data_IF_082979189669
#
_entry.id   IF_082979189669
#
_cell.length_a   1.000
_cell.length_b   1.000
_cell.length_c   1.000
_cell.angle_alpha   90.00
_cell.angle_beta   90.00
_cell.angle_gamma   90.00
#
_symmetry.space_group_name_H-M   'P 1'
#
loop_
_entity.id
_entity.type
_entity.pdbx_description
1 polymer ?
#
# COMPACT_ATOMS: atom_id res chain seq x y z
N UNK A 1 3.45 -6.19 -11.75
CA UNK A 1 2.96 -7.45 -12.05
C UNK A 1 4.50 -8.26 -12.86
N UNK A 2 4.28 -9.84 -12.32
CA UNK A 2 5.34 -10.29 -13.04
C UNK A 2 4.82 -11.68 -13.62
N UNK A 3 5.02 -12.32 -14.64
CA UNK A 3 4.90 -13.10 -15.34
C UNK A 3 5.76 -13.98 -16.05
N UNK A 4 6.01 -15.17 -16.54
CA UNK A 4 6.81 -15.98 -16.98
C UNK A 4 6.19 -16.38 -18.50
N UNK A 5 4.98 -16.47 -18.44
CA UNK A 5 4.41 -16.25 -19.89
C UNK A 5 4.41 -15.18 -20.86
N UNK A 6 5.02 -15.66 -22.11
CA UNK A 6 4.74 -14.04 -23.28
C UNK A 6 4.11 -13.45 -23.33
N UNK A 7 3.17 -14.73 -23.81
CA UNK A 7 1.55 -13.64 -24.18
C UNK A 7 1.15 -12.75 -23.16
N UNK A 8 1.16 -13.92 -21.62
CA UNK A 8 0.46 -12.47 -20.65
C UNK A 8 0.96 -11.46 -20.77
N UNK A 9 2.78 -11.51 -20.86
CA UNK A 9 3.91 -10.26 -20.78
C UNK A 9 2.75 -9.45 -22.23
N UNK A 10 3.12 -9.66 -23.14
CA UNK A 10 2.37 -9.31 -24.60
C UNK A 10 1.38 -8.24 -24.09
N UNK A 11 0.10 -8.88 -23.76
CA UNK A 11 -0.96 -8.39 -22.88
C UNK A 11 -0.77 -7.02 -22.20
N UNK A 12 -0.22 -7.84 -21.31
CA UNK A 12 0.20 -6.71 -19.92
C UNK A 12 0.61 -5.28 -20.39
N UNK A 13 1.78 -5.20 -21.83
CA UNK A 13 2.47 -4.08 -22.00
C UNK A 13 1.32 -3.91 -23.08
N UNK A 14 0.52 -4.08 -23.43
CA UNK A 14 -0.19 -3.58 -24.62
C UNK A 14 -1.58 -2.29 -23.34
N UNK A 15 -1.95 -3.26 -22.57
CA UNK A 15 -2.69 -2.41 -21.49
C UNK A 15 -1.83 -1.41 -20.93
N UNK A 16 -0.92 -1.70 -20.42
CA UNK A 16 0.07 -0.67 -19.85
C UNK A 16 0.43 0.85 -20.91
N UNK A 17 0.47 0.76 -22.10
CA UNK A 17 0.92 1.49 -22.84
C UNK A 17 -0.41 2.02 -24.38
N UNK A 18 -1.85 1.67 -23.53
CA UNK A 18 -2.94 2.47 -24.16
C UNK A 18 -3.71 1.41 -24.47
N UNK A 19 -3.42 0.36 -24.83
CA UNK A 19 -3.40 -0.69 -25.78
C UNK A 19 -3.33 -1.13 -27.38
N UNK A 20 -1.71 -0.17 -27.35
CA UNK A 20 -1.61 -0.56 -28.47
C UNK A 20 -1.23 -1.69 -29.25
N UNK A 21 -0.88 -2.23 -30.10
CA UNK A 21 -0.76 -3.55 -30.75
C UNK A 21 0.57 -3.95 -31.06
N UNK A 22 1.16 -2.53 -31.49
CA UNK A 22 2.88 -2.75 -31.39
C UNK A 22 3.09 -2.93 -30.62
N UNK A 23 4.35 -3.94 -30.12
CA UNK A 23 5.30 -4.04 -29.42
C UNK A 23 6.84 -3.97 -29.24
N UNK A 24 7.19 -3.17 -30.16
CA UNK A 24 8.25 -2.42 -30.30
C UNK A 24 8.46 -1.63 -29.32
N UNK A 25 9.85 -2.19 -28.94
CA UNK A 25 10.75 -0.83 -27.82
C UNK A 25 11.25 0.24 -28.31
N UNK A 26 11.28 1.29 -27.62
CA UNK A 26 11.84 2.65 -27.76
C UNK A 26 13.10 2.47 -28.74
N UNK A 27 12.82 3.57 -29.46
CA UNK A 27 14.13 3.70 -30.52
C UNK A 27 14.46 2.33 -31.17
N UNK A 28 13.45 1.61 -31.70
CA UNK A 28 13.17 0.24 -32.28
C UNK A 28 11.84 0.30 -33.54
N UNK A 29 12.47 0.05 -34.87
CA UNK A 29 11.11 -0.33 -35.50
C UNK A 29 10.84 -1.31 -36.28
N UNK A 30 9.69 -1.15 -36.89
CA UNK A 30 9.41 -2.42 -37.86
C UNK A 30 10.05 -4.23 -37.25
N UNK A 31 10.11 -4.40 -35.90
CA UNK A 31 10.85 -5.84 -35.77
C UNK A 31 8.85 -7.25 -36.02
N UNK A 32 8.10 -5.98 -36.19
CA UNK A 32 7.54 -7.47 -36.69
C UNK A 32 7.60 -7.86 -38.50
N UNK A 33 8.38 -6.79 -38.72
CA UNK A 33 8.25 -6.74 -40.54
C UNK A 33 6.52 -6.32 -41.19
N UNK A 34 5.71 -5.89 -40.51
CA UNK A 34 4.50 -5.83 -40.58
C UNK A 34 4.48 -4.70 -40.45
N UNK A 35 5.00 -3.01 -40.98
CA UNK A 35 4.51 -2.18 -39.99
C UNK A 35 4.07 -1.85 -40.85
N UNK A 36 3.59 -1.90 -42.68
CA UNK A 36 2.80 -0.99 -43.73
C UNK A 36 1.70 -1.94 -44.58
N UNK A 37 1.73 -3.32 -44.36
CA UNK A 37 1.73 -4.20 -45.49
C UNK A 37 0.23 -5.34 -44.53
N UNK A 38 -0.62 -4.79 -43.57
CA UNK A 38 -1.45 -5.61 -42.41
C UNK A 38 -2.86 -4.60 -42.84
N UNK A 39 -3.83 -5.30 -43.06
CA UNK A 39 -5.39 -4.35 -42.88
C UNK A 39 -5.50 -4.31 -41.23
N UNK A 40 -5.90 -3.18 -40.84
CA UNK A 40 -6.18 -3.23 -38.98
C UNK A 40 -7.73 -3.13 -39.11
N UNK A 41 -9.00 -3.82 -38.79
CA UNK A 41 -10.30 -3.25 -38.69
C UNK A 41 -10.70 -2.35 -39.95
N UNK A 42 -11.00 -1.20 -39.42
CA UNK A 42 -11.59 -0.26 -40.84
C UNK A 42 -10.53 0.82 -40.95
N UNK A 43 -8.92 0.58 -41.12
CA UNK A 43 -7.94 1.67 -41.10
C UNK A 43 -7.83 1.32 -42.30
N UNK A 44 -7.18 2.46 -43.11
CA UNK A 44 -6.46 2.24 -44.21
C UNK A 44 -5.46 0.94 -44.67
N UNK A 45 -5.83 0.84 -45.83
CA UNK A 45 -4.92 -0.55 -45.93
C UNK A 45 -3.17 0.21 -45.85
N UNK A 46 -2.45 -0.63 -45.05
CA UNK A 46 -1.14 -0.31 -44.57
C UNK A 46 -0.79 0.72 -43.87
N UNK A 47 -1.94 0.63 -42.64
CA UNK A 47 -1.97 1.75 -41.87
C UNK A 47 -0.25 1.40 -40.83
N UNK A 48 0.24 2.84 -40.78
CA UNK A 48 1.23 2.06 -39.59
C UNK A 48 0.76 1.56 -37.88
N UNK A 49 1.36 0.34 -38.09
CA UNK A 49 0.64 -0.74 -37.21
C UNK A 49 1.37 -0.08 -35.58
N UNK A 50 2.25 0.94 -35.59
CA UNK A 50 3.12 1.61 -34.69
C UNK A 50 1.60 2.45 -34.04
N UNK A 51 0.87 2.98 -34.16
CA UNK A 51 -0.77 3.38 -34.00
C UNK A 51 -1.91 3.04 -34.03
N UNK A 52 -1.72 1.73 -34.36
CA UNK A 52 -2.71 0.68 -34.28
C UNK A 52 -3.22 0.26 -32.83
N UNK A 53 -4.20 0.79 -32.34
CA UNK A 53 -4.86 0.73 -30.75
C UNK A 53 -5.97 -0.60 -30.98
N UNK A 54 -5.75 -1.97 -30.28
CA UNK A 54 -6.40 -3.04 -30.19
C UNK A 54 -7.86 -3.51 -30.01
N UNK A 55 -7.30 -2.61 -28.28
CA UNK A 55 -8.16 -2.07 -27.48
C UNK A 55 -7.71 -0.96 -26.49
N UNK A 56 -9.14 -1.00 -25.11
CA UNK A 56 -8.64 -0.08 -24.22
C UNK A 56 -8.06 -0.66 -23.58
N UNK A 57 -6.51 0.57 -22.79
CA UNK A 57 -5.65 0.62 -21.91
C UNK A 57 -5.38 1.68 -21.34
N UNK A 58 -4.35 1.95 -20.34
CA UNK A 58 -4.28 2.71 -19.65
C UNK A 58 -2.57 3.47 -20.05
N UNK A 59 -2.68 4.52 -19.47
CA UNK A 59 -1.16 5.10 -19.56
C UNK A 59 -0.55 4.92 -17.98
N UNK A 60 0.16 3.78 -18.12
CA UNK A 60 1.00 3.58 -17.22
C UNK A 60 2.39 3.39 -17.28
N UNK A 61 2.88 3.71 -18.00
CA UNK A 61 4.48 3.39 -18.41
C UNK A 61 5.04 4.39 -18.21
N UNK A 62 6.07 4.12 -16.70
CA UNK A 62 7.27 5.18 -16.50
C UNK A 62 7.81 5.51 -17.19
N UNK A 63 8.39 7.07 -17.03
CA UNK A 63 9.49 7.45 -17.65
C UNK A 63 10.73 7.61 -17.19
N UNK A 64 11.81 7.90 -17.85
CA UNK A 64 12.80 7.75 -17.99
C UNK A 64 13.22 8.65 -16.38
N UNK A 65 12.99 9.92 -16.38
CA UNK A 65 12.82 10.54 -14.99
C UNK A 65 12.47 9.91 -13.99
N UNK A 66 11.50 9.15 -13.85
CA UNK A 66 10.88 8.43 -12.70
C UNK A 66 11.85 7.23 -12.54
N UNK A 67 12.53 6.19 -13.25
CA UNK A 67 12.94 5.58 -12.79
C UNK A 67 14.70 5.82 -13.00
N UNK A 68 15.23 7.19 -12.83
CA UNK A 68 16.28 7.56 -12.25
C UNK A 68 16.28 7.93 -11.17
N UNK A 69 15.18 8.55 -10.56
CA UNK A 69 14.32 8.45 -9.10
C UNK A 69 14.60 7.24 -8.70
N UNK A 70 14.07 5.91 -9.23
CA UNK A 70 13.99 4.78 -8.50
C UNK A 70 15.52 4.21 -8.60
N UNK A 71 16.65 4.20 -9.38
CA UNK A 71 17.81 3.75 -9.19
C UNK A 71 18.70 4.63 -8.42
N UNK A 72 18.10 5.89 -7.90
CA UNK A 72 18.83 6.87 -7.03
C UNK A 72 18.47 6.14 -5.65
N UNK A 73 17.14 5.17 -5.37
CA UNK A 73 16.21 5.39 -4.38
C UNK A 73 16.63 3.31 -3.86
N UNK A 74 16.52 2.79 -4.78
CA UNK A 74 17.36 1.38 -4.67
C UNK A 74 18.62 1.47 -3.97
N UNK A 75 19.79 2.21 -4.65
CA UNK A 75 20.97 2.30 -3.66
C UNK A 75 20.52 2.63 -1.98
N UNK A 76 19.80 3.16 -1.79
CA UNK A 76 19.56 3.14 0.23
C UNK A 76 18.67 2.54 0.12
N UNK A 77 18.43 1.96 -0.25
CA UNK A 77 17.13 0.56 0.15
C UNK A 77 17.39 -0.32 0.94
N UNK A 78 18.26 -0.81 1.19
CA UNK A 78 19.20 -1.88 2.49
C UNK A 78 19.09 -0.86 3.91
N UNK A 79 19.83 0.28 3.52
CA UNK A 79 19.88 0.94 4.69
C UNK A 79 18.25 1.45 5.58
N UNK A 80 17.13 1.33 4.22
CA UNK A 80 16.08 2.29 4.92
C UNK A 80 15.74 0.64 5.44
N UNK A 81 15.69 -0.55 5.26
CA UNK A 81 15.08 -2.02 5.53
C UNK A 81 15.51 -2.07 6.95
N UNK A 82 16.44 -1.75 7.49
CA UNK A 82 17.75 -2.24 8.30
C UNK A 82 17.39 -1.04 9.21
N UNK A 83 17.04 0.28 9.03
CA UNK A 83 16.10 0.94 10.27
C UNK A 83 15.03 1.04 9.96
N UNK A 84 13.98 0.54 9.23
CA UNK A 84 12.65 0.06 9.57
C UNK A 84 12.50 -1.31 10.20
N UNK A 85 13.51 -2.09 10.13
CA UNK A 85 13.63 -3.06 11.77
C UNK A 85 13.65 -2.36 13.02
N UNK A 86 14.91 -1.76 13.00
CA UNK A 86 15.27 -1.29 13.60
C UNK A 86 14.67 -0.58 15.11
N UNK A 87 14.19 0.64 14.04
CA UNK A 87 12.99 1.24 14.86
C UNK A 87 11.43 0.42 15.48
N UNK A 88 11.14 -0.39 14.84
CA UNK A 88 10.04 -1.20 14.89
C UNK A 88 10.49 -2.33 16.28
N UNK A 89 11.66 -2.53 16.40
CA UNK A 89 12.36 -3.83 17.36
C UNK A 89 12.04 -2.85 18.52
N UNK A 90 13.21 -2.24 18.46
CA UNK A 90 13.15 -0.89 19.67
C UNK A 90 11.90 -0.42 20.39
N UNK A 91 10.61 0.09 19.42
CA UNK A 91 9.45 0.44 19.76
C UNK A 91 8.98 -0.77 20.75
N UNK A 92 8.89 -1.53 20.00
CA UNK A 92 7.98 -3.05 20.44
C UNK A 92 8.97 -3.94 22.07
N UNK A 93 9.90 -3.31 22.34
CA UNK A 93 11.17 -3.84 23.19
C UNK A 93 10.49 -2.84 24.53
N UNK A 94 10.50 -1.19 24.20
CA UNK A 94 10.17 -0.48 24.87
C UNK A 94 8.35 -0.72 25.43
N UNK A 95 7.64 -1.03 24.44
CA UNK A 95 6.07 -1.41 25.01
C UNK A 95 5.90 -2.48 25.22
N UNK A 96 6.73 -3.39 25.61
CA UNK A 96 5.64 -4.90 26.19
C UNK A 96 6.04 -4.87 27.09
N UNK A 97 6.25 -4.02 28.30
CA UNK A 97 5.62 -3.94 29.58
C UNK A 97 3.72 -3.50 29.72
N UNK A 98 3.36 -3.18 28.25
CA UNK A 98 2.23 -2.81 28.31
C UNK A 98 1.02 -3.26 27.27
N UNK A 99 1.88 -5.00 27.48
CA UNK A 99 0.84 -5.84 26.54
C UNK A 99 -0.14 -6.65 27.27
N UNK A 100 -0.54 -6.12 28.78
CA UNK A 100 -1.43 -6.05 29.46
C UNK A 100 -2.99 -5.42 29.34
N UNK A 101 -2.68 -3.96 28.71
CA UNK A 101 -3.63 -3.36 27.66
C UNK A 101 -3.41 -2.81 26.49
N UNK A 102 -2.30 -3.22 25.89
CA UNK A 102 -2.42 -2.92 24.15
C UNK A 102 -2.30 -4.99 23.75
N UNK A 103 -2.51 -4.74 22.15
CA UNK A 103 -1.53 -5.78 21.15
C UNK A 103 -0.82 -5.19 20.44
N UNK A 104 0.59 -5.57 20.55
CA UNK A 104 1.71 -5.36 19.91
C UNK A 104 1.74 -6.30 18.90
N UNK A 105 2.51 -5.22 17.54
CA UNK A 105 2.43 -6.62 16.53
C UNK A 105 3.62 -7.26 16.53
N UNK A 106 3.35 -8.49 15.75
CA UNK A 106 4.56 -9.20 15.73
C UNK A 106 4.61 -9.77 14.30
N UNK A 107 5.78 -9.79 13.72
CA UNK A 107 6.33 -10.89 11.93
C UNK A 107 5.13 -11.77 12.48
N UNK A 108 4.87 -12.02 10.73
CA UNK A 108 4.26 -13.90 10.72
C UNK A 108 5.44 -14.30 10.33
N UNK A 109 5.12 -16.02 10.83
CA UNK A 109 6.08 -16.85 10.87
C UNK A 109 6.46 -16.99 9.98
N UNK A 110 7.96 -17.20 9.50
CA UNK A 110 8.93 -17.51 8.43
C UNK A 110 8.93 -15.76 7.35
N UNK A 111 8.55 -14.97 8.20
CA UNK A 111 8.64 -13.47 7.50
C UNK A 111 9.58 -12.47 7.90
N UNK A 112 10.47 -11.46 7.43
CA UNK A 112 11.26 -10.12 7.58
C UNK A 112 10.61 -9.33 7.26
N UNK A 113 9.76 -8.04 7.56
CA UNK A 113 8.96 -6.88 7.47
C UNK A 113 9.72 -6.48 7.13
N UNK A 114 9.68 -5.35 5.91
CA UNK A 114 10.30 -3.74 6.44
C UNK A 114 9.06 -3.51 6.56
N UNK A 115 8.51 -2.49 8.21
CA UNK A 115 7.54 -2.03 8.45
C UNK A 115 7.59 -0.77 8.01
N UNK A 116 5.97 -0.45 7.52
CA UNK A 116 5.82 0.61 7.13
C UNK A 116 5.28 1.64 8.93
N UNK A 117 4.72 1.05 9.65
CA UNK A 117 4.01 1.57 10.62
C UNK A 117 3.98 0.60 11.86
N UNK A 118 4.07 1.16 13.16
CA UNK A 118 3.55 0.00 14.06
C UNK A 118 2.13 0.08 14.28
N UNK A 119 1.61 -1.20 14.61
CA UNK A 119 0.17 -1.21 14.62
C UNK A 119 -0.34 -1.63 15.93
N UNK A 120 -0.63 -0.82 17.12
CA UNK A 120 -1.62 -0.73 18.14
C UNK A 120 -3.19 -1.31 18.19
N UNK A 121 -3.04 -2.10 18.51
CA UNK A 121 -4.85 -2.50 18.93
C UNK A 121 -5.10 -2.40 20.51
N UNK A 122 -6.18 -1.50 21.40
CA UNK A 122 -6.39 -1.51 22.56
C UNK A 122 -6.90 -2.52 22.94
N UNK A 123 -6.82 -3.42 23.94
CA UNK A 123 -7.50 -4.15 24.96
C UNK A 123 -8.86 -3.92 25.53
N UNK A 124 -9.87 -5.01 26.11
CA UNK A 124 -10.79 -3.89 26.76
C UNK A 124 -10.46 -3.27 27.85
N UNK A 125 -11.04 -2.08 28.08
CA UNK A 125 -10.76 -1.29 28.94
C UNK A 125 -9.69 -0.22 28.81
N UNK A 126 -9.25 -0.07 27.38
CA UNK A 126 -8.24 0.92 27.38
C UNK A 126 -8.92 1.96 26.22
N UNK A 127 -9.65 3.15 26.72
CA UNK A 127 -9.68 3.50 25.84
C UNK A 127 -9.03 4.57 24.44
N UNK A 128 -9.22 3.90 23.39
CA UNK A 128 -8.67 3.81 21.92
C UNK A 128 -8.47 5.95 21.49
N UNK A 129 -9.32 6.53 21.43
CA UNK A 129 -9.68 7.41 21.03
C UNK A 129 -9.09 8.59 22.47
N UNK A 130 -9.48 8.30 23.15
CA UNK A 130 -8.59 8.88 24.67
C UNK A 130 -7.28 9.02 24.34
N UNK A 131 -6.69 7.42 24.02
CA UNK A 131 -5.05 7.18 23.59
C UNK A 131 -4.33 8.15 22.68
N UNK A 132 -5.29 8.12 21.53
CA UNK A 132 -4.54 8.58 20.41
C UNK A 132 -4.32 10.26 20.74
N UNK A 133 -5.82 10.73 21.09
CA UNK A 133 -5.72 12.20 21.54
C UNK A 133 -5.09 12.77 22.63
N UNK A 134 -4.08 11.62 23.58
CA UNK A 134 -3.11 12.08 24.25
C UNK A 134 -2.10 12.17 23.31
N UNK A 135 -1.79 11.22 22.58
CA UNK A 135 -0.44 11.04 21.46
C UNK A 135 -0.16 12.46 20.72
N UNK A 136 -1.01 12.71 20.18
CA UNK A 136 -1.24 13.64 18.56
C UNK A 136 -1.16 14.50 19.73
N UNK A 137 -1.68 15.33 21.07
CA UNK A 137 -1.04 16.40 21.97
C UNK A 137 0.24 16.42 22.32
N UNK A 138 0.95 15.78 22.35
CA UNK A 138 2.32 15.11 22.21
C UNK A 138 3.38 15.28 21.06
N UNK A 139 2.61 16.07 19.94
CA UNK A 139 3.12 15.88 18.60
C UNK A 139 3.60 14.91 17.83
N UNK A 140 2.80 13.62 18.35
CA UNK A 140 2.75 12.14 17.60
C UNK A 140 1.89 12.03 17.06
N UNK A 141 2.26 11.72 15.68
CA UNK A 141 1.03 11.81 14.40
C UNK A 141 0.50 10.30 14.52
N UNK A 142 -0.86 9.75 14.51
CA UNK A 142 -1.50 8.49 14.43
C UNK A 142 -2.11 8.35 13.37
N UNK A 143 -2.47 7.19 13.17
CA UNK A 143 -3.11 6.85 12.13
C UNK A 143 -4.59 6.03 12.49
N UNK A 144 -5.75 5.82 12.41
CA UNK A 144 -6.52 4.29 11.94
C UNK A 144 -5.64 3.56 10.91
N UNK A 145 -6.10 2.30 11.31
CA UNK A 145 -5.91 1.21 10.50
C UNK A 145 -7.00 1.34 9.87
N UNK A 146 -6.63 2.80 7.95
CA UNK A 146 -7.42 3.17 6.80
C UNK A 146 -8.56 3.16 7.64
N UNK A 147 -9.75 2.54 6.47
CA UNK A 147 -10.66 2.90 6.59
C UNK A 147 -12.01 1.60 7.64
N UNK A 148 -11.30 0.78 8.54
CA UNK A 148 -11.60 -0.15 8.83
C UNK A 148 -12.55 -1.06 8.20
N UNK A 149 -14.49 -0.82 8.61
CA UNK A 149 -15.82 -1.57 8.34
C UNK A 149 -16.05 -0.63 6.89
N UNK A 150 -15.38 -0.99 6.05
CA UNK A 150 -16.18 -0.25 4.74
C UNK A 150 -17.74 0.14 4.99
N UNK A 151 -18.30 -1.26 4.83
CA UNK A 151 -19.78 -0.91 4.94
C UNK A 151 -20.59 0.05 5.79
N UNK A 152 -19.77 0.32 6.83
CA UNK A 152 -19.95 1.35 7.85
C UNK A 152 -20.50 2.96 7.63
N UNK A 153 -19.32 2.58 6.17
CA UNK A 153 -19.39 4.67 5.73
C UNK A 153 -20.57 4.89 5.23
N UNK A 154 -20.63 6.14 5.38
CA UNK A 154 -21.92 7.08 4.85
C UNK A 154 -22.28 7.02 3.28
N UNK A 155 -21.20 6.31 2.63
CA UNK A 155 -21.21 6.42 0.88
C UNK A 155 -22.29 4.30 0.89
N UNK A 156 -22.09 3.83 1.65
CA UNK A 156 -22.81 3.11 1.33
C UNK A 156 -24.06 2.81 2.29
N UNK A 157 -24.38 4.10 2.82
CA UNK A 157 -26.21 4.27 3.24
C UNK A 157 -27.13 3.87 2.51
N UNK A 158 -27.43 4.19 1.10
CA UNK A 158 -28.54 3.73 0.28
C UNK A 158 -27.83 2.27 -0.09
N UNK A 159 -27.27 1.49 0.18
CA UNK A 159 -27.17 0.37 -0.23
C UNK A 159 -26.97 -0.30 0.96
N UNK A 160 -26.97 0.08 2.33
CA UNK A 160 -27.71 -0.34 3.41
C UNK A 160 -28.75 -0.87 3.20
N UNK A 161 -29.34 0.52 3.06
CA UNK A 161 -31.19 0.84 3.58
C UNK A 161 -31.51 -0.52 2.23
N UNK A 162 -31.35 -0.37 0.77
CA UNK A 162 -32.14 -1.44 -0.08
C UNK A 162 -31.52 -2.69 0.33
N UNK A 163 -30.70 -2.75 1.08
CA UNK A 163 -30.12 -4.40 1.37
C UNK A 163 -29.47 -4.83 0.23
N UNK A 164 -28.61 -4.02 -1.50
CA UNK A 164 -28.38 -4.21 -2.58
C UNK A 164 -27.03 -3.79 -2.79
N UNK A 165 -26.32 -4.33 -4.04
CA UNK A 165 -25.06 -3.66 -4.69
C UNK A 165 -23.74 -4.15 -3.44
N UNK A 166 -24.01 -4.93 -2.40
CA UNK A 166 -22.84 -5.84 -1.33
C UNK A 166 -22.95 -7.01 -1.09
N UNK A 167 -22.20 -7.57 -0.79
CA UNK A 167 -22.55 -8.88 -0.07
C UNK A 167 -21.21 -8.68 1.20
N UNK A 168 -22.10 -9.43 2.27
CA UNK A 168 -21.51 -9.66 3.86
C UNK A 168 -20.78 -11.13 4.14
N UNK A 169 -19.84 -11.74 4.16
CA UNK A 169 -19.23 -13.25 4.26
C UNK A 169 -18.41 -12.79 6.04
N UNK A 170 -19.84 -13.74 6.74
CA UNK A 170 -19.32 -13.84 8.10
C UNK A 170 -19.88 -12.32 8.98
N UNK A 171 -19.60 -12.03 10.09
CA UNK A 171 -19.75 -11.65 10.98
C UNK A 171 -19.47 -10.16 10.71
N UNK A 172 -18.28 -9.83 10.50
CA UNK A 172 -17.31 -8.97 10.64
C UNK A 172 -16.62 -8.18 11.45
N UNK A 173 -16.78 -8.83 13.02
CA UNK A 173 -16.75 -8.29 14.15
C UNK A 173 -15.12 -8.46 14.51
N UNK A 174 -14.27 -9.06 14.21
CA UNK A 174 -12.56 -8.69 13.48
C UNK A 174 -12.17 -7.24 12.93
N UNK A 175 -13.60 -6.76 11.92
CA UNK A 175 -13.43 -5.83 11.39
C UNK A 175 -13.71 -4.83 12.12
N UNK A 176 -15.03 -4.60 12.60
CA UNK A 176 -15.27 -3.86 13.82
C UNK A 176 -14.49 -3.39 14.96
N UNK A 177 -13.84 -4.58 15.50
CA UNK A 177 -13.05 -4.10 16.50
C UNK A 177 -11.84 -3.30 16.39
N UNK A 178 -11.29 -3.82 15.17
CA UNK A 178 -9.75 -3.20 14.21
C UNK A 178 -10.43 -1.48 14.25
N UNK A 179 -11.38 -1.53 13.47
CA UNK A 179 -12.18 0.30 13.49
C UNK A 179 -12.15 0.85 14.82
N UNK A 180 -11.99 -0.19 15.15
CA UNK A 180 -12.88 0.61 17.02
C UNK A 180 -11.31 0.82 17.78
N UNK A 181 -10.61 -0.02 17.61
CA UNK A 181 -9.49 -0.57 18.96
C UNK A 181 -8.12 -0.07 18.29
N UNK A 182 -7.82 -0.16 16.94
CA UNK A 182 -6.84 0.08 16.40
C UNK A 182 -6.05 1.08 15.39
N UNK A 183 -5.04 1.55 16.35
CA UNK A 183 -4.52 2.61 15.60
C UNK A 183 -2.87 1.85 15.09
N UNK A 184 -2.28 3.31 14.45
CA UNK A 184 -0.55 3.09 14.09
C UNK A 184 0.25 4.32 14.62
N UNK A 185 1.34 3.97 14.96
CA UNK A 185 2.62 5.24 14.65
C UNK A 185 3.49 4.98 13.25
N UNK A 186 4.49 5.67 13.19
CA UNK A 186 5.43 5.62 11.88
C UNK A 186 6.83 5.02 12.62
N UNK A 187 7.34 4.41 11.82
CA UNK A 187 8.76 3.98 12.04
C UNK A 187 9.52 4.05 10.94
N UNK A 188 9.47 4.99 10.28
CA UNK A 188 10.28 5.60 9.09
C UNK A 188 11.98 5.66 9.10
N UNK A 189 12.64 5.42 7.82
CA UNK A 189 13.99 5.53 8.34
C UNK A 189 14.95 6.68 9.54
N UNK A 190 13.88 7.35 8.64
CA UNK A 190 14.42 9.19 9.56
C UNK A 190 14.05 9.51 11.30
N UNK A 191 13.68 8.23 11.44
CA UNK A 191 13.88 8.63 12.78
C UNK A 191 14.88 8.34 13.84
N UNK A 192 15.29 9.21 14.39
CA UNK A 192 16.27 8.50 15.60
C UNK A 192 15.97 7.94 16.78
N UNK A 193 16.81 7.09 17.42
CA UNK A 193 16.52 6.48 18.38
C UNK A 193 15.69 6.88 19.70
N UNK A 194 16.20 8.38 20.02
CA UNK A 194 15.41 8.92 20.70
C UNK A 194 13.83 9.77 20.71
N UNK A 195 13.85 9.72 19.66
CA UNK A 195 12.52 9.98 19.08
C UNK A 195 11.20 8.97 19.33
N UNK A 196 11.98 7.36 18.75
CA UNK A 196 11.50 6.36 19.02
C UNK A 196 11.02 5.96 20.87
N UNK A 197 12.52 6.30 21.86
CA UNK A 197 12.36 6.41 22.88
C UNK A 197 11.09 7.16 23.82
N UNK A 198 11.28 8.54 23.05
CA UNK A 198 10.21 9.92 23.43
C UNK A 198 8.44 9.21 22.97
N UNK A 199 8.24 8.35 21.71
CA UNK A 199 7.10 7.97 21.14
C UNK A 199 7.08 7.08 22.58
N UNK A 200 7.53 5.51 22.84
CA UNK A 200 7.11 4.84 23.67
C UNK A 200 6.81 5.16 25.11
N UNK A 201 7.81 6.26 25.69
CA UNK A 201 7.29 7.02 26.93
C UNK A 201 5.76 7.83 26.82
N UNK A 202 5.54 8.63 25.51
CA UNK A 202 4.40 9.01 25.41
C UNK A 202 3.33 8.22 25.22
N UNK A 203 3.41 6.87 24.88
CA UNK A 203 2.63 5.76 24.55
C UNK A 203 1.81 5.60 25.91
N UNK A 204 3.25 5.09 26.82
CA UNK A 204 2.76 4.83 28.08
C UNK A 204 2.52 5.70 29.43
N UNK A 205 2.91 6.84 29.59
CA UNK A 205 1.88 7.96 29.62
C UNK A 205 0.42 8.25 29.45
N UNK A 206 -0.02 8.38 28.13
CA UNK A 206 -0.97 7.92 27.57
C UNK A 206 -2.12 6.91 28.34
N UNK A 207 -1.61 5.80 28.60
CA UNK A 207 -2.30 4.84 29.21
C UNK A 207 -2.32 4.62 30.62
N UNK A 208 -1.97 6.04 31.22
CA UNK A 208 -2.44 6.47 32.87
C UNK A 208 -3.47 7.78 32.77
N UNK A 209 -4.04 8.02 31.77
CA UNK A 209 -4.89 8.95 31.51
C UNK A 209 -6.36 8.14 31.69
#
# INVERSE_FOLDING_TARGET
VYTDNPLLNKIIRSFRDWGRDCVCPSGHDNMCGHRFDRQYGELPLGYDHKYVYSHFGYNLKATDLQAAIGCAQIEKFPTFVERRRHNFDRLRAALAETEDRLILPVPAENSRPSWFGFLITCKKGTDRNKLVQYIESKGIQTRMLFAGNLIKHPCFDEMRAEKKGYRVVGTLENTDRIMSDTFWVGVYPGMTDEKIDYMAKVIKEGLLQ
#
